data_IF_826136384274
#
_entry.id   IF_826136384274
#
_cell.length_a   1.000
_cell.length_b   1.000
_cell.length_c   1.000
_cell.angle_alpha   90.00
_cell.angle_beta   90.00
_cell.angle_gamma   90.00
#
_symmetry.space_group_name_H-M   'P 1'
#
loop_
_entity.id
_entity.type
_entity.pdbx_description
1 polymer ?
#
# COMPACT_ATOMS: atom_id res chain seq x y z
N UNK A 1 2.88 27.03 -18.60
CA UNK A 1 3.21 26.00 -17.78
C UNK A 1 2.63 25.89 -16.13
N UNK A 2 1.93 25.07 -16.23
CA UNK A 2 1.41 25.07 -14.27
C UNK A 2 2.57 24.70 -13.44
N UNK A 3 2.77 25.71 -12.75
CA UNK A 3 4.00 25.52 -11.97
C UNK A 3 3.17 24.40 -10.32
N UNK A 4 3.44 23.02 -10.30
CA UNK A 4 3.37 22.13 -9.74
C UNK A 4 4.04 22.49 -8.22
N UNK A 5 2.53 22.51 -7.11
CA UNK A 5 2.78 22.18 -5.61
C UNK A 5 4.01 21.48 -5.36
N UNK A 6 4.67 21.83 -4.89
CA UNK A 6 6.58 21.06 -4.14
C UNK A 6 5.88 20.69 -2.91
N UNK A 7 5.68 19.25 -2.27
CA UNK A 7 5.37 18.58 -1.19
C UNK A 7 6.33 17.88 -0.75
N UNK A 8 7.39 18.74 0.06
CA UNK A 8 8.50 17.82 0.60
C UNK A 8 8.81 18.57 2.07
N UNK A 9 9.42 17.36 2.63
CA UNK A 9 9.98 17.40 4.32
C UNK A 9 9.32 17.64 5.37
N UNK A 10 7.75 17.02 4.86
CA UNK A 10 6.55 17.35 6.01
C UNK A 10 6.77 15.86 6.55
N UNK A 11 7.01 16.11 8.20
CA UNK A 11 6.85 15.08 9.39
C UNK A 11 5.57 14.60 10.00
N UNK A 12 5.18 13.66 9.34
CA UNK A 12 4.12 12.63 10.17
C UNK A 12 4.42 11.36 11.17
N UNK A 13 5.45 11.55 11.36
CA UNK A 13 6.52 10.59 12.35
C UNK A 13 5.05 11.01 14.01
N UNK A 14 4.63 11.79 14.01
CA UNK A 14 4.33 11.84 15.40
C UNK A 14 2.33 11.89 15.07
N UNK A 15 1.94 11.63 13.85
CA UNK A 15 0.28 11.45 13.07
C UNK A 15 0.11 10.18 13.13
N UNK A 16 -1.15 9.63 13.19
CA UNK A 16 -2.35 8.70 12.89
C UNK A 16 -2.86 8.74 11.70
N UNK A 17 -2.15 7.91 10.58
CA UNK A 17 -2.67 8.09 9.33
C UNK A 17 -3.79 7.10 9.32
N UNK A 18 -5.08 7.52 9.87
CA UNK A 18 -6.30 7.03 9.79
C UNK A 18 -6.83 7.19 8.21
N UNK A 19 -7.40 6.61 7.14
CA UNK A 19 -7.70 6.73 5.97
C UNK A 19 -7.09 7.81 5.70
N UNK A 20 -5.88 7.82 5.23
CA UNK A 20 -5.26 8.94 4.45
C UNK A 20 -4.13 8.25 3.30
N UNK A 21 -4.74 8.20 2.19
CA UNK A 21 -4.23 7.76 1.07
C UNK A 21 -3.14 9.31 0.37
N UNK A 22 -2.00 8.81 0.06
CA UNK A 22 -1.18 10.29 -0.59
C UNK A 22 -1.07 9.53 -1.78
N UNK A 23 -1.50 10.05 -2.56
CA UNK A 23 -1.51 9.67 -4.48
C UNK A 23 -1.30 11.04 -5.19
N UNK A 24 -0.95 10.71 -6.52
CA UNK A 24 -1.14 12.10 -7.63
C UNK A 24 0.39 12.58 -7.28
N UNK A 25 1.34 12.20 -7.36
CA UNK A 25 2.84 11.85 -7.03
C UNK A 25 3.25 12.44 -6.49
N UNK A 26 2.54 12.61 -5.21
CA UNK A 26 3.19 12.85 -3.77
C UNK A 26 4.81 11.85 -3.91
N UNK A 27 5.78 12.68 -3.39
CA UNK A 27 6.80 11.95 -3.50
C UNK A 27 6.82 11.74 -1.92
N UNK A 28 6.51 10.23 -1.77
CA UNK A 28 6.68 9.38 -0.70
C UNK A 28 8.01 9.36 0.05
N UNK A 29 9.27 9.26 -0.91
CA UNK A 29 10.53 9.22 -0.30
C UNK A 29 11.08 10.70 0.37
N UNK A 30 9.90 11.76 0.19
CA UNK A 30 10.78 13.09 0.70
C UNK A 30 9.98 13.45 1.60
N UNK A 31 9.46 12.60 2.32
CA UNK A 31 9.01 13.00 3.83
C UNK A 31 8.98 12.21 5.07
N UNK A 32 8.66 13.00 6.00
CA UNK A 32 9.24 11.62 6.95
C UNK A 32 7.91 11.22 8.00
N UNK A 33 8.47 9.58 7.77
CA UNK A 33 6.81 9.07 7.92
C UNK A 33 6.98 8.32 9.75
N UNK A 34 5.22 8.09 10.33
CA UNK A 34 5.43 6.81 11.07
C UNK A 34 6.14 5.65 11.12
N UNK A 35 6.41 5.41 12.41
CA UNK A 35 7.46 4.19 12.45
C UNK A 35 6.46 3.10 13.16
N UNK A 36 6.40 2.17 12.92
CA UNK A 36 5.84 1.19 13.68
C UNK A 36 5.64 0.06 12.68
N UNK A 37 5.51 -1.06 13.48
CA UNK A 37 4.64 -2.05 12.52
C UNK A 37 3.31 -1.86 11.70
N UNK A 38 2.56 -1.30 12.59
CA UNK A 38 1.53 -0.95 11.77
C UNK A 38 0.83 -0.22 10.36
N UNK A 39 2.83 0.36 10.17
CA UNK A 39 2.62 1.67 8.62
C UNK A 39 4.12 0.28 8.11
N UNK A 40 3.07 -0.17 6.18
CA UNK A 40 4.34 -0.15 5.43
C UNK A 40 4.66 0.94 4.72
N UNK A 41 5.88 0.91 4.06
CA UNK A 41 6.71 1.41 2.67
C UNK A 41 6.48 0.77 1.75
N UNK A 42 6.53 0.75 0.57
CA UNK A 42 7.00 0.15 -0.70
C UNK A 42 7.11 1.18 -1.37
N UNK A 43 8.29 1.00 -2.45
CA UNK A 43 8.52 1.26 -3.45
C UNK A 43 7.85 0.22 -4.86
N UNK A 44 7.83 0.70 -5.97
CA UNK A 44 7.55 -0.16 -7.61
C UNK A 44 6.28 -0.76 -7.33
N UNK A 45 4.87 0.08 -6.55
CA UNK A 45 4.40 -0.72 -5.78
C UNK A 45 3.67 -1.78 -7.07
N UNK A 46 3.12 -1.28 -8.47
CA UNK A 46 2.49 -1.40 -9.51
C UNK A 46 3.59 -3.18 -9.96
N UNK A 47 4.86 -3.37 -9.38
CA UNK A 47 5.40 -4.04 -10.00
C UNK A 47 5.65 -5.00 -8.69
N UNK A 48 4.99 -4.95 -7.13
CA UNK A 48 4.91 -5.57 -6.49
C UNK A 48 3.26 -6.08 -6.56
N UNK A 49 2.14 -5.39 -6.97
CA UNK A 49 0.90 -6.19 -6.88
C UNK A 49 1.06 -6.80 -7.76
N UNK A 50 1.64 -6.51 -9.40
CA UNK A 50 1.45 -7.82 -10.37
C UNK A 50 1.97 -8.94 -9.92
N UNK A 51 3.13 -9.20 -9.13
CA UNK A 51 3.85 -10.34 -8.60
C UNK A 51 2.79 -11.18 -7.27
N UNK A 52 2.58 -10.19 -6.61
CA UNK A 52 1.51 -10.84 -5.48
C UNK A 52 0.19 -11.49 -6.27
N UNK A 53 -0.06 -10.83 -7.08
CA UNK A 53 -1.68 -11.42 -7.67
C UNK A 53 -1.14 -12.98 -7.93
N UNK A 54 0.28 -13.39 -8.57
CA UNK A 54 0.58 -14.41 -8.58
C UNK A 54 1.18 -15.42 -7.56
N UNK A 55 1.74 -14.08 -6.56
CA UNK A 55 1.52 -15.49 -4.91
C UNK A 55 0.12 -15.86 -4.36
N UNK A 56 -0.42 -15.15 -4.16
CA UNK A 56 -1.88 -15.02 -3.86
C UNK A 56 -2.67 -15.97 -4.85
N UNK A 57 -2.90 -16.62 -6.22
CA UNK A 57 -3.06 -17.68 -6.58
C UNK A 57 -2.96 -19.01 -6.27
N UNK A 58 -1.85 -19.05 -5.16
CA UNK A 58 -1.55 -19.86 -5.03
C UNK A 58 -1.70 -20.15 -3.29
N UNK A 59 -2.53 -19.78 -2.96
CA UNK A 59 -2.70 -19.44 -1.83
C UNK A 59 -4.54 -20.72 -1.55
N UNK A 60 -4.32 -21.65 -0.81
CA UNK A 60 -4.59 -22.66 -0.04
C UNK A 60 -6.27 -22.20 -0.02
N UNK A 61 -6.19 -21.32 0.97
CA UNK A 61 -8.03 -21.25 1.92
C UNK A 61 -8.55 -20.05 0.52
N UNK A 62 -10.05 -20.48 0.31
CA UNK A 62 -10.69 -19.94 -0.84
C UNK A 62 -10.76 -18.45 -0.35
N UNK A 63 -11.81 -18.33 0.79
CA UNK A 63 -12.13 -17.03 1.03
C UNK A 63 -11.17 -15.42 1.23
N UNK A 64 -10.02 -16.29 1.62
CA UNK A 64 -8.42 -15.38 2.33
C UNK A 64 -7.96 -15.04 0.55
N UNK A 65 -7.77 -15.97 -0.21
CA UNK A 65 -7.39 -15.57 -1.36
C UNK A 65 -8.30 -14.64 -2.27
N UNK A 66 -9.69 -14.94 -2.08
CA UNK A 66 -10.75 -14.20 -3.31
C UNK A 66 -10.28 -12.58 -2.22
N UNK A 67 -10.74 -12.63 -1.16
CA UNK A 67 -10.42 -11.21 -0.67
C UNK A 67 -9.30 -10.56 -0.72
N UNK A 68 -8.06 -11.07 -0.53
CA UNK A 68 -6.76 -10.75 -1.12
C UNK A 68 -6.71 -9.62 -2.77
N UNK A 69 -7.19 -11.16 -3.43
CA UNK A 69 -7.21 -10.39 -5.01
C UNK A 69 -8.15 -9.38 -5.07
N UNK A 70 -9.17 -9.16 -4.08
CA UNK A 70 -9.86 -8.06 -4.10
C UNK A 70 -9.49 -6.70 -4.12
N UNK A 71 -8.44 -7.01 -2.96
CA UNK A 71 -7.58 -6.02 -1.95
C UNK A 71 -6.44 -5.74 -3.38
N UNK A 72 -5.92 -6.42 -3.75
CA UNK A 72 -5.16 -6.15 -4.57
C UNK A 72 -5.58 -5.32 -6.20
N UNK A 73 -6.39 -5.60 -6.41
CA UNK A 73 -7.30 -4.77 -7.39
C UNK A 73 -7.98 -3.61 -7.34
N UNK A 74 -8.42 -3.56 -5.99
CA UNK A 74 -8.62 -1.85 -5.71
C UNK A 74 -7.60 -1.17 -5.47
N UNK A 75 -5.87 -2.12 -4.37
CA UNK A 75 -4.72 -1.12 -4.82
C UNK A 75 -4.32 -0.33 -5.78
N UNK A 76 -4.52 -1.50 -7.18
CA UNK A 76 -4.37 -1.32 -8.54
C UNK A 76 -5.01 -0.03 -9.00
N UNK A 77 -6.29 0.12 -8.73
CA UNK A 77 -6.49 1.51 -8.95
C UNK A 77 -6.21 2.50 -8.07
N UNK A 78 -6.06 2.45 -6.88
CA UNK A 78 -5.64 3.64 -6.03
C UNK A 78 -4.45 4.16 -6.28
N UNK A 79 -3.49 3.41 -6.42
CA UNK A 79 -2.08 3.70 -6.15
C UNK A 79 -1.80 3.53 -7.58
N UNK A 80 -2.62 3.98 -8.99
CA UNK A 80 -2.64 3.86 -10.55
C UNK A 80 -1.89 5.18 -10.81
N UNK A 81 -1.40 6.07 -10.09
CA UNK A 81 -0.41 6.81 -10.41
C UNK A 81 0.67 7.25 -9.23
N UNK A 82 1.36 6.00 -8.57
CA UNK A 82 1.97 6.40 -7.42
C UNK A 82 3.02 5.32 -7.79
N UNK A 83 4.51 5.76 -7.65
CA UNK A 83 5.58 4.50 -7.23
C UNK A 83 5.77 4.22 -6.04
N UNK A 84 6.04 4.87 -5.38
CA UNK A 84 6.69 4.50 -3.96
C UNK A 84 5.18 4.78 -3.28
N UNK A 85 4.17 3.94 -2.27
CA UNK A 85 3.34 3.98 -0.85
C UNK A 85 3.66 3.91 0.50
N UNK A 86 2.84 4.42 1.16
CA UNK A 86 2.91 4.67 2.29
C UNK A 86 1.48 4.29 2.76
N UNK A 87 1.32 3.06 3.72
CA UNK A 87 0.12 2.62 3.94
C UNK A 87 -0.16 2.04 5.15
N UNK A 88 -1.47 1.99 5.96
CA UNK A 88 -1.54 1.34 7.16
C UNK A 88 -2.21 0.03 6.80
N UNK A 89 -1.30 -1.17 7.84
CA UNK A 89 -1.62 -2.94 7.42
C UNK A 89 -2.61 -3.19 7.57
N UNK A 90 -3.61 -2.61 8.47
CA UNK A 90 -5.31 -2.90 8.82
C UNK A 90 -5.63 -1.60 9.02
N UNK A 91 -7.07 -1.22 7.76
CA UNK A 91 -7.48 -0.18 7.68
C UNK A 91 -8.75 -0.60 7.01
N UNK A 92 -10.06 0.06 7.65
CA UNK A 92 -11.76 0.40 7.29
C UNK A 92 -12.10 0.10 5.36
N UNK A 93 -11.02 0.48 4.68
CA UNK A 93 -10.98 0.84 3.00
C UNK A 93 -11.40 -0.67 2.47
N UNK A 94 -10.62 -1.58 2.86
CA UNK A 94 -10.47 -2.90 2.52
C UNK A 94 -12.02 -3.62 3.45
N UNK A 95 -12.29 -4.45 2.76
CA UNK A 95 -13.27 -5.58 3.10
C UNK A 95 -12.88 -6.57 3.59
N UNK A 96 -11.50 -6.90 3.19
CA UNK A 96 -11.03 -7.77 3.66
C UNK A 96 -10.37 -7.73 5.49
N UNK A 97 -10.87 -9.16 5.75
CA UNK A 97 -9.98 -9.09 7.25
C UNK A 97 -8.89 -8.44 8.11
N UNK A 98 -8.70 -7.94 8.87
CA UNK A 98 -7.25 -7.89 9.42
C UNK A 98 -6.22 -9.06 9.27
N UNK A 99 -6.20 -10.20 9.33
CA UNK A 99 -5.32 -10.53 8.80
C UNK A 99 -4.95 -10.87 7.45
N UNK A 100 -6.03 -10.88 6.44
CA UNK A 100 -5.73 -10.73 5.19
C UNK A 100 -4.70 -9.75 4.44
N UNK A 101 -5.86 -8.50 5.10
CA UNK A 101 -4.98 -7.34 4.80
C UNK A 101 -3.33 -7.21 5.26
N UNK A 102 -3.02 -7.41 6.40
CA UNK A 102 -1.85 -7.86 7.05
C UNK A 102 -0.83 -8.68 6.04
N UNK A 103 -1.14 -9.94 5.91
CA UNK A 103 -0.70 -10.77 4.56
C UNK A 103 -0.10 -10.45 3.56
N UNK A 104 -1.22 -9.54 2.97
CA UNK A 104 -1.57 -9.02 1.41
C UNK A 104 -0.24 -8.34 1.54
N UNK A 105 -0.23 -7.39 2.57
CA UNK A 105 1.09 -6.55 2.77
C UNK A 105 2.20 -6.97 2.91
N UNK A 106 2.00 -8.23 3.50
CA UNK A 106 3.62 -8.82 3.87
C UNK A 106 3.78 -9.66 2.44
N UNK A 107 3.05 -10.02 1.57
CA UNK A 107 3.00 -10.46 0.01
C UNK A 107 4.15 -9.35 -0.81
N UNK A 108 3.03 -8.13 -0.61
CA UNK A 108 3.65 -7.12 -1.62
C UNK A 108 4.82 -6.60 -1.23
N UNK A 109 5.45 -6.88 0.51
CA UNK A 109 6.70 -6.67 0.72
C UNK A 109 8.01 -7.62 0.16
N UNK A 110 7.35 -8.96 0.11
CA UNK A 110 8.37 -10.30 -0.15
C UNK A 110 8.53 -9.70 -2.01
N UNK A 111 7.08 -9.42 -2.58
CA UNK A 111 7.19 -9.54 -4.00
C UNK A 111 8.50 -9.01 -4.95
N UNK A 112 9.19 -8.32 -4.56
CA UNK A 112 10.26 -7.85 -5.10
C UNK A 112 12.00 -7.53 -4.40
N UNK A 113 11.97 -8.14 -3.25
CA UNK A 113 13.26 -8.47 -2.59
C UNK A 113 14.45 -8.68 -3.39
#
# INVERSE_FOLDING_TARGET
MRKINEFRGNDFRKADLVGVTFVHGIDVGAQRWPQGPEYVVLDKIHQRIAKARVTVLDWREHPAREEALEMLQSAAQLYSNQMTVIGRRVEERWSAPAAVQERVWDTLARSIA
#
